data_IF_643192883499
#
_entry.id   IF_643192883499
#
_cell.length_a   1.000
_cell.length_b   1.000
_cell.length_c   1.000
_cell.angle_alpha   90.00
_cell.angle_beta   90.00
_cell.angle_gamma   90.00
#
_symmetry.space_group_name_H-M   'P 1'
#
loop_
_entity.id
_entity.type
_entity.pdbx_description
1 polymer ?
#
# COMPACT_ATOMS: atom_id res chain seq x y z
N UNK A 1 27.55 8.99 -8.30
CA UNK A 1 26.51 8.59 -7.79
C UNK A 1 25.22 7.35 -8.06
N UNK A 2 24.50 6.81 -7.95
CA UNK A 2 23.84 6.06 -8.38
C UNK A 2 22.09 6.45 -8.45
N UNK A 3 21.52 5.90 -9.48
CA UNK A 3 19.92 6.48 -9.56
C UNK A 3 19.26 5.23 -9.08
N UNK A 4 18.95 4.97 -8.10
CA UNK A 4 17.97 3.79 -7.55
C UNK A 4 15.89 4.52 -7.64
N UNK A 5 15.67 3.80 -8.54
CA UNK A 5 14.01 3.86 -8.69
C UNK A 5 13.19 2.95 -8.34
N UNK A 6 12.28 3.30 -7.42
CA UNK A 6 11.29 2.20 -6.84
C UNK A 6 9.36 2.76 -7.74
N UNK A 7 9.75 2.09 -8.11
CA UNK A 7 7.89 2.15 -9.01
C UNK A 7 6.87 1.05 -8.49
N UNK A 8 6.10 1.77 -7.50
CA UNK A 8 5.12 1.25 -7.08
C UNK A 8 3.53 1.42 -7.79
N UNK A 9 3.47 0.07 -8.56
CA UNK A 9 2.39 -0.37 -9.23
C UNK A 9 1.31 -0.99 -7.95
N UNK A 10 0.29 0.43 -7.74
CA UNK A 10 -0.70 0.48 -6.91
C UNK A 10 -1.75 -0.76 -7.21
N UNK A 11 -2.08 -1.60 -6.11
CA UNK A 11 -2.73 -2.56 -6.22
C UNK A 11 -2.39 -4.09 -7.30
N UNK A 12 -0.94 -4.05 -7.50
CA UNK A 12 -0.85 -4.96 -8.23
C UNK A 12 0.13 -6.48 -7.74
N UNK A 13 -1.11 -7.21 -6.88
CA UNK A 13 -0.79 -8.63 -6.69
C UNK A 13 -0.75 -9.47 -8.10
N UNK A 14 0.42 -10.42 -7.40
CA UNK A 14 0.43 -11.63 -8.15
C UNK A 14 0.46 -13.09 -7.84
N UNK A 15 -1.24 -12.98 -6.98
CA UNK A 15 -1.92 -14.46 -6.34
C UNK A 15 -2.09 -14.40 -5.36
N UNK A 16 -2.79 -14.98 -4.34
CA UNK A 16 -3.54 -14.58 -3.19
C UNK A 16 -2.32 -15.56 -1.89
N UNK A 17 -2.01 -14.86 -0.99
CA UNK A 17 -1.10 -15.31 0.39
C UNK A 17 -1.42 -16.83 0.66
N UNK A 18 -0.66 -17.11 1.53
CA UNK A 18 -1.00 -18.65 1.97
C UNK A 18 -2.02 -18.11 3.20
N UNK A 19 -2.13 -16.98 3.96
CA UNK A 19 -2.74 -16.78 5.45
C UNK A 19 -4.03 -16.12 5.08
N UNK A 20 -4.09 -15.71 3.62
CA UNK A 20 -5.41 -15.35 2.65
C UNK A 20 -6.54 -15.90 3.69
N UNK A 21 -6.49 -17.33 3.30
CA UNK A 21 -7.60 -17.93 4.17
C UNK A 21 -8.28 -17.49 5.30
N UNK A 22 -7.74 -17.22 6.38
CA UNK A 22 -7.56 -17.39 7.83
C UNK A 22 -7.83 -15.51 7.31
N UNK A 23 -7.04 -14.72 7.18
CA UNK A 23 -7.63 -13.17 7.74
C UNK A 23 -8.34 -12.78 6.50
N UNK A 24 -8.61 -12.99 4.99
CA UNK A 24 -9.08 -12.67 4.39
C UNK A 24 -9.68 -13.73 3.02
N UNK A 25 -10.78 -14.43 4.00
CA UNK A 25 -11.58 -15.53 3.14
C UNK A 25 -11.86 -15.30 1.44
N UNK A 26 -12.48 -14.23 1.60
CA UNK A 26 -12.63 -14.07 0.24
C UNK A 26 -12.01 -14.23 -0.92
N UNK A 27 -10.55 -13.62 -0.49
CA UNK A 27 -9.15 -13.27 -1.01
C UNK A 27 -8.39 -14.64 -1.90
N UNK A 28 -8.88 -15.87 -1.39
CA UNK A 28 -8.32 -17.55 -1.28
C UNK A 28 -8.21 -17.39 -3.41
N UNK A 29 -8.97 -16.79 -4.23
CA UNK A 29 -8.87 -16.90 -5.76
C UNK A 29 -7.93 -15.62 -6.04
N UNK A 30 -8.06 -14.63 -5.31
CA UNK A 30 -7.23 -13.52 -5.59
C UNK A 30 -5.95 -13.42 -6.58
N UNK A 31 -5.73 -13.05 -8.37
CA UNK A 31 -4.91 -13.14 -8.49
C UNK A 31 -4.75 -12.16 -9.45
N UNK A 32 -4.85 -10.62 -9.10
CA UNK A 32 -4.90 -9.57 -9.76
C UNK A 32 -3.85 -9.65 -11.22
N UNK A 33 -2.79 -9.86 -11.26
CA UNK A 33 -2.20 -10.01 -12.65
C UNK A 33 -2.73 -11.09 -13.54
N UNK A 34 -2.71 -12.26 -12.85
CA UNK A 34 -3.63 -13.10 -13.89
C UNK A 34 -4.92 -13.13 -14.20
N UNK A 35 -5.61 -12.67 -13.62
CA UNK A 35 -7.24 -12.13 -13.57
C UNK A 35 -7.30 -11.00 -14.96
N UNK A 36 -6.53 -10.12 -14.81
CA UNK A 36 -6.47 -9.01 -15.86
C UNK A 36 -5.42 -9.36 -17.02
N UNK A 37 -4.59 -10.44 -17.17
CA UNK A 37 -3.96 -10.72 -18.09
C UNK A 37 -5.05 -12.02 -19.09
N UNK A 38 -5.48 -12.74 -18.12
CA UNK A 38 -6.44 -13.57 -18.84
C UNK A 38 -7.95 -12.70 -19.45
N UNK A 39 -8.56 -11.49 -18.53
CA UNK A 39 -9.54 -10.73 -19.22
C UNK A 39 -8.72 -10.05 -20.21
N UNK A 40 -7.84 -9.50 -20.77
CA UNK A 40 -7.59 -8.70 -21.52
C UNK A 40 -6.84 -9.65 -22.71
N UNK A 41 -6.57 -10.72 -22.29
CA UNK A 41 -6.23 -11.57 -23.54
C UNK A 41 -4.79 -11.33 -24.41
N UNK A 42 -5.26 -11.08 -25.19
CA UNK A 42 -3.40 -10.75 -26.93
C UNK A 42 -3.29 -9.80 -26.42
N UNK A 43 -4.81 -8.56 -26.11
CA UNK A 43 -4.63 -7.38 -26.11
C UNK A 43 -3.76 -6.66 -25.35
N UNK A 44 -3.58 -7.18 -24.54
CA UNK A 44 -2.64 -6.35 -23.10
C UNK A 44 -1.29 -6.86 -23.68
N UNK A 45 -0.16 -5.77 -23.94
CA UNK A 45 1.00 -5.74 -24.67
C UNK A 45 1.84 -5.17 -23.52
N UNK A 46 2.69 -5.99 -22.48
CA UNK A 46 3.80 -5.36 -21.72
C UNK A 46 5.23 -6.05 -21.96
N UNK A 47 5.62 -5.14 -22.54
CA UNK A 47 6.85 -5.83 -22.77
C UNK A 47 8.06 -5.39 -21.94
N UNK A 48 7.80 -4.44 -21.44
CA UNK A 48 9.07 -4.02 -20.43
C UNK A 48 9.13 -4.71 -19.06
N UNK A 49 7.16 -5.00 -18.32
CA UNK A 49 7.55 -6.20 -16.87
C UNK A 49 7.84 -7.73 -17.54
N UNK A 50 7.58 -7.62 -18.99
CA UNK A 50 8.14 -9.07 -19.80
C UNK A 50 9.41 -9.10 -19.53
N UNK A 51 10.56 -7.86 -19.96
CA UNK A 51 11.76 -7.66 -19.67
C UNK A 51 12.48 -7.72 -18.43
N UNK A 52 11.78 -7.48 -17.42
CA UNK A 52 11.75 -7.30 -16.07
C UNK A 52 11.67 -8.99 -15.27
N UNK A 53 11.11 -9.75 -16.21
CA UNK A 53 11.09 -10.89 -15.23
C UNK A 53 9.57 -11.17 -14.81
N UNK A 54 8.40 -10.36 -15.02
CA UNK A 54 7.29 -10.59 -14.65
C UNK A 54 6.67 -12.46 -14.85
N UNK A 55 7.14 -12.52 -15.91
CA UNK A 55 6.68 -14.29 -16.24
C UNK A 55 7.40 -15.75 -15.58
N UNK A 56 8.42 -14.82 -15.03
CA UNK A 56 9.13 -15.62 -14.61
C UNK A 56 8.93 -15.94 -12.95
N UNK A 57 7.85 -14.80 -12.43
CA UNK A 57 7.41 -15.27 -11.23
C UNK A 57 6.23 -14.90 -11.17
N UNK A 58 5.46 -14.78 -11.76
CA UNK A 58 3.81 -15.06 -12.28
C UNK A 58 4.00 -16.02 -13.73
N UNK A 59 4.16 -17.28 -13.88
CA UNK A 59 3.72 -18.06 -14.88
C UNK A 59 2.85 -17.82 -15.56
N UNK A 60 2.78 -17.47 -16.75
CA UNK A 60 1.08 -16.92 -17.85
C UNK A 60 1.44 -17.10 -19.44
N UNK A 61 0.35 -17.43 -19.52
CA UNK A 61 0.84 -17.70 -20.96
C UNK A 61 0.84 -16.06 -22.59
N UNK A 62 0.50 -15.24 -21.28
CA UNK A 62 0.47 -13.93 -21.98
C UNK A 62 2.07 -12.85 -21.71
N UNK A 63 2.54 -13.93 -21.21
CA UNK A 63 4.10 -13.30 -20.64
C UNK A 63 4.83 -14.35 -21.55
N UNK A 64 6.48 -13.43 -21.18
CA UNK A 64 7.47 -14.29 -21.91
C UNK A 64 7.85 -14.53 -20.38
N UNK A 65 8.42 -16.23 -20.42
CA UNK A 65 9.13 -16.86 -19.44
C UNK A 65 10.55 -16.78 -19.21
N UNK A 66 10.90 -15.84 -20.06
CA UNK A 66 12.61 -15.66 -19.72
C UNK A 66 12.99 -13.97 -20.59
N UNK A 67 13.91 -13.45 -20.19
CA UNK A 67 14.28 -12.10 -20.39
C UNK A 67 15.75 -11.84 -20.62
N UNK A 68 15.91 -11.22 -21.57
CA UNK A 68 17.92 -10.98 -21.99
C UNK A 68 18.42 -9.89 -21.01
N UNK A 69 17.68 -8.71 -20.05
CA UNK A 69 18.31 -8.23 -19.04
C UNK A 69 18.61 -8.51 -17.86
N UNK A 70 19.93 -7.95 -17.60
CA UNK A 70 20.24 -8.38 -16.18
C UNK A 70 19.35 -7.79 -14.99
N UNK A 71 18.35 -8.82 -14.90
CA UNK A 71 17.68 -8.86 -13.64
C UNK A 71 17.38 -10.03 -12.60
N UNK A 72 16.81 -9.33 -11.52
CA UNK A 72 16.40 -10.19 -10.37
C UNK A 72 14.90 -10.59 -10.04
N UNK A 73 14.49 -11.41 -9.96
CA UNK A 73 12.78 -11.31 -10.04
C UNK A 73 12.27 -12.66 -9.29
N UNK A 74 11.37 -11.77 -8.45
CA UNK A 74 11.07 -12.67 -7.48
C UNK A 74 9.38 -11.77 -6.60
N UNK A 75 8.84 -12.66 -5.54
CA UNK A 75 7.47 -12.04 -5.10
C UNK A 75 8.40 -11.84 -3.39
N UNK A 76 6.99 -10.79 -3.20
CA UNK A 76 7.07 -10.54 -1.65
C UNK A 76 6.13 -10.40 -0.81
N UNK A 77 6.01 -11.18 0.29
CA UNK A 77 4.85 -11.36 0.95
C UNK A 77 4.33 -9.56 1.85
N UNK A 78 2.96 -8.76 2.03
CA UNK A 78 3.21 -7.77 2.50
C UNK A 78 3.55 -7.34 3.85
N UNK A 79 4.24 -8.68 4.70
CA UNK A 79 5.07 -8.12 6.00
C UNK A 79 4.05 -7.44 7.35
N UNK A 80 2.54 -7.51 6.91
CA UNK A 80 1.85 -6.66 8.11
C UNK A 80 0.37 -7.46 7.80
N UNK A 81 -0.21 -7.51 8.55
CA UNK A 81 -1.57 -7.79 8.66
C UNK A 81 -2.48 -7.17 7.61
N UNK A 82 -3.52 -7.97 6.96
CA UNK A 82 -4.24 -7.24 5.91
C UNK A 82 -3.74 -6.47 4.97
N UNK A 83 -4.52 -6.00 3.80
CA UNK A 83 -3.79 -5.66 2.68
C UNK A 83 -4.23 -3.69 2.93
N UNK A 84 -3.28 -3.01 3.07
CA UNK A 84 -3.39 -1.25 3.30
C UNK A 84 -2.58 -0.86 2.07
N UNK A 85 -2.74 0.45 1.31
CA UNK A 85 -1.93 1.32 0.75
C UNK A 85 -0.70 1.66 1.46
N UNK A 86 -1.28 1.95 2.72
CA UNK A 86 -0.21 2.93 3.83
C UNK A 86 0.76 2.31 4.30
N UNK A 87 -0.24 1.09 5.06
CA UNK A 87 1.15 -0.21 5.61
C UNK A 87 2.01 -0.56 4.53
N UNK A 88 1.39 -0.98 2.95
CA UNK A 88 2.36 -1.83 2.53
C UNK A 88 3.39 -0.92 2.19
N UNK A 89 3.16 0.80 1.92
CA UNK A 89 4.46 1.50 1.48
C UNK A 89 5.52 1.91 2.68
N UNK A 90 4.59 2.12 3.86
CA UNK A 90 5.28 2.10 5.06
C UNK A 90 6.64 0.97 5.52
N UNK A 91 5.73 -0.39 5.03
CA UNK A 91 7.01 -1.50 5.42
C UNK A 91 8.10 -1.25 4.17
N UNK A 92 7.21 -1.11 3.08
CA UNK A 92 8.48 -1.00 2.00
C UNK A 92 8.98 -0.58 2.24
N UNK A 93 9.30 0.85 2.85
CA UNK A 93 10.52 1.83 3.46
C UNK A 93 11.35 1.05 4.68
N UNK A 94 10.59 -0.26 4.61
CA UNK A 94 11.50 -0.28 6.27
C UNK A 94 10.55 -0.31 7.37
N UNK A 95 9.36 0.40 7.58
CA UNK A 95 8.92 0.56 9.09
C UNK A 95 8.67 -0.92 9.97
N UNK A 96 8.47 -0.60 11.12
CA UNK A 96 7.78 -1.92 11.29
C UNK A 96 6.72 -1.92 12.13
N UNK A 97 5.60 -2.86 11.21
CA UNK A 97 4.51 -2.62 11.68
C UNK A 97 3.65 -4.19 12.53
N UNK A 98 4.47 -4.75 13.29
CA UNK A 98 4.67 -6.04 14.03
C UNK A 98 3.42 -5.37 15.55
N UNK A 99 3.31 -3.93 15.51
CA UNK A 99 2.53 -3.73 16.57
C UNK A 99 1.13 -3.22 16.39
N UNK A 100 0.87 -3.44 14.77
CA UNK A 100 -0.15 -2.47 13.98
C UNK A 100 -1.08 -4.09 13.84
N UNK A 101 -2.35 -3.64 14.73
CA UNK A 101 -3.06 -5.09 14.17
C UNK A 101 -4.40 -4.57 13.87
N UNK A 102 -4.87 -5.45 13.65
CA UNK A 102 -6.63 -5.61 12.76
C UNK A 102 -7.37 -5.90 13.99
N UNK A 103 -8.20 -4.72 14.09
CA UNK A 103 -9.32 -4.42 15.15
C UNK A 103 -10.38 -3.95 14.71
N UNK A 104 -11.55 -4.45 15.40
CA UNK A 104 -12.92 -4.15 14.92
C UNK A 104 -13.28 -2.87 16.03
N UNK A 105 -13.56 -1.56 15.61
CA UNK A 105 -14.17 -0.81 16.44
C UNK A 105 -14.79 -1.44 17.98
N UNK A 106 -16.11 -2.04 17.64
CA UNK A 106 -16.63 -3.23 18.35
C UNK A 106 -16.02 -3.96 19.66
N UNK A 107 -14.72 -3.96 19.68
CA UNK A 107 -13.49 -4.81 20.32
C UNK A 107 -12.80 -3.51 20.83
N UNK A 108 -13.07 -2.16 21.22
CA UNK A 108 -12.46 -1.15 21.75
C UNK A 108 -13.51 0.06 22.14
N UNK A 109 -14.56 0.16 21.71
CA UNK A 109 -16.00 1.06 22.09
C UNK A 109 -15.74 1.70 23.30
N UNK A 110 -15.34 1.05 24.29
CA UNK A 110 -15.14 1.76 25.63
C UNK A 110 -13.74 2.50 25.77
N UNK A 111 -12.41 1.83 25.44
CA UNK A 111 -11.26 2.49 25.50
C UNK A 111 -11.29 4.25 24.62
N UNK A 112 -12.12 4.33 23.71
CA UNK A 112 -12.23 4.72 22.09
C UNK A 112 -13.40 6.00 23.01
N UNK A 113 -14.35 5.55 23.65
CA UNK A 113 -15.09 6.15 24.32
C UNK A 113 -14.64 6.64 25.71
N UNK A 114 -13.51 6.47 26.45
CA UNK A 114 -12.92 6.78 27.49
C UNK A 114 -12.57 7.78 27.36
N UNK A 115 -11.32 7.92 26.36
CA UNK A 115 -10.57 9.01 25.85
C UNK A 115 -11.47 10.36 24.96
N UNK A 116 -12.03 10.25 24.23
CA UNK A 116 -13.07 10.70 23.84
C UNK A 116 -13.84 11.72 24.95
N UNK A 117 -14.34 10.82 25.98
CA UNK A 117 -15.26 12.08 27.51
C UNK A 117 -13.51 12.45 28.17
N UNK A 118 -12.67 12.54 28.19
CA UNK A 118 -11.50 12.26 28.77
C UNK A 118 -11.12 13.80 28.07
N UNK A 119 -11.45 13.98 26.93
CA UNK A 119 -10.87 15.10 26.11
C UNK A 119 -12.33 16.28 25.85
N UNK A 120 -13.95 16.08 27.08
CA UNK A 120 -14.47 16.57 27.06
C UNK A 120 -15.31 16.86 25.95
N UNK A 121 -15.68 15.46 25.21
CA UNK A 121 -16.89 15.39 24.06
C UNK A 121 -17.73 14.51 24.75
N UNK A 122 -18.77 14.62 24.16
CA UNK A 122 -20.18 14.35 24.31
C UNK A 122 -20.09 12.75 23.75
N UNK A 123 -20.24 11.37 24.31
CA UNK A 123 -19.83 10.11 23.45
C UNK A 123 -21.27 8.93 23.65
N UNK A 124 -21.63 8.81 22.94
CA UNK A 124 -22.81 7.67 22.75
C UNK A 124 -22.80 6.74 22.11
N UNK A 125 -23.68 5.84 22.02
CA UNK A 125 -23.60 4.69 20.95
C UNK A 125 -24.75 5.00 20.31
N UNK A 126 -25.14 4.45 18.46
CA UNK A 126 -25.94 4.81 17.92
C UNK A 126 -26.76 3.58 17.94
N UNK A 127 -28.02 3.93 18.88
CA UNK A 127 -28.81 2.88 18.22
C UNK A 127 -28.68 1.36 18.86
N UNK A 128 -27.73 1.65 19.78
CA UNK A 128 -27.10 -0.06 20.52
C UNK A 128 -25.97 -0.75 19.38
N UNK A 129 -25.75 -0.04 18.10
CA UNK A 129 -24.84 -0.01 17.13
C UNK A 129 -23.39 -0.37 18.03
N UNK A 130 -22.22 -0.79 17.29
CA UNK A 130 -20.95 -0.82 17.53
C UNK A 130 -20.26 0.10 16.89
N UNK A 131 -20.71 1.35 17.02
CA UNK A 131 -20.02 3.03 16.85
C UNK A 131 -20.83 3.99 17.72
N UNK A 132 -19.62 5.14 17.69
CA UNK A 132 -19.80 6.05 18.56
C UNK A 132 -20.15 7.55 17.53
N UNK A 133 -21.51 7.85 18.41
CA UNK A 133 -21.61 9.48 18.17
C UNK A 133 -21.30 9.72 19.10
N UNK A 134 -20.17 10.98 18.64
CA UNK A 134 -19.53 12.17 19.31
C UNK A 134 -20.07 13.89 18.81
N UNK A 135 -20.59 14.49 20.26
CA UNK A 135 -20.83 15.73 20.44
C UNK A 135 -22.00 15.54 19.41
N UNK A 136 -22.97 14.80 19.09
CA UNK A 136 -24.28 14.08 18.97
C UNK A 136 -24.77 14.34 17.07
N UNK A 137 -23.31 14.48 16.19
CA UNK A 137 -22.95 14.69 14.59
C UNK A 137 -22.44 13.59 14.19
N UNK A 138 -21.25 13.67 14.98
CA UNK A 138 -19.69 13.05 14.50
C UNK A 138 -19.60 11.68 14.60
N UNK A 139 -19.42 10.97 13.58
CA UNK A 139 -19.22 9.44 13.73
C UNK A 139 -17.93 8.90 13.88
N UNK A 140 -17.22 7.71 14.99
CA UNK A 140 -16.76 7.26 14.99
C UNK A 140 -16.81 5.66 14.80
N UNK A 141 -16.17 5.08 13.82
CA UNK A 141 -16.74 3.70 13.20
C UNK A 141 -15.58 3.28 12.06
N UNK A 142 -15.72 1.58 12.05
CA UNK A 142 -15.06 1.01 11.36
C UNK A 142 -15.02 1.70 9.27
N UNK A 143 -13.72 1.40 9.07
CA UNK A 143 -14.16 1.98 7.73
C UNK A 143 -14.66 0.31 6.86
N UNK A 144 -15.42 1.05 5.79
CA UNK A 144 -16.18 0.39 5.33
C UNK A 144 -15.56 -0.09 3.76
N UNK A 145 -14.49 0.31 3.39
CA UNK A 145 -14.30 0.90 1.97
C UNK A 145 -12.68 0.12 1.55
N UNK A 146 -11.93 0.30 3.18
CA UNK A 146 -10.74 -0.86 2.89
C UNK A 146 -10.85 -1.84 3.62
N UNK A 147 -9.86 -2.30 4.43
CA UNK A 147 -9.74 -4.27 5.07
C UNK A 147 -10.57 -4.09 6.10
N UNK A 148 -11.74 -4.59 6.19
CA UNK A 148 -12.50 -5.15 7.75
C UNK A 148 -11.02 -4.94 8.82
N UNK A 149 -11.51 -3.68 9.71
CA UNK A 149 -10.60 -3.74 10.89
C UNK A 149 -9.33 -3.21 10.61
N UNK A 150 -8.83 -2.98 9.55
CA UNK A 150 -7.40 -1.95 9.41
C UNK A 150 -7.14 -0.68 9.22
N UNK A 151 -8.34 0.05 9.03
CA UNK A 151 -8.55 1.80 9.35
C UNK A 151 -10.12 1.58 10.32
N UNK A 152 -9.87 2.87 11.04
CA UNK A 152 -11.23 3.36 11.74
C UNK A 152 -11.20 4.76 11.13
N UNK A 153 -12.72 5.50 10.72
CA UNK A 153 -12.95 6.57 10.56
C UNK A 153 -13.58 7.60 11.48
N UNK A 154 -13.36 8.41 11.32
CA UNK A 154 -13.78 9.85 12.22
C UNK A 154 -14.77 10.46 11.25
N UNK A 155 -15.53 10.33 10.61
CA UNK A 155 -16.76 11.05 9.58
C UNK A 155 -17.62 11.93 10.32
N UNK A 156 -17.91 13.16 9.87
CA UNK A 156 -18.49 14.47 10.45
C UNK A 156 -19.44 15.20 8.81
N UNK A 157 -20.59 16.20 9.10
CA UNK A 157 -21.02 16.55 7.85
C UNK A 157 -20.07 18.01 8.45
N UNK A 158 -19.91 18.44 7.10
CA UNK A 158 -19.12 20.11 7.32
C UNK A 158 -20.48 20.92 7.18
N UNK A 159 -21.80 20.75 7.30
CA UNK A 159 -22.97 21.51 8.38
C UNK A 159 -22.78 21.71 9.18
N UNK A 160 -22.38 20.75 9.97
CA UNK A 160 -23.03 20.54 11.31
C UNK A 160 -21.03 21.03 11.86
N UNK A 161 -20.03 20.82 11.53
CA UNK A 161 -18.91 20.63 12.40
C UNK A 161 -17.83 20.85 11.25
N UNK A 162 -16.71 21.97 12.03
CA UNK A 162 -15.80 22.38 10.72
C UNK A 162 -14.99 21.09 11.01
N UNK A 163 -14.25 21.08 9.63
CA UNK A 163 -13.14 19.73 9.08
C UNK A 163 -11.93 19.77 10.62
N UNK A 164 -11.81 20.91 10.99
CA UNK A 164 -10.71 20.64 11.99
C UNK A 164 -11.28 20.51 13.07
N UNK A 165 -12.18 20.28 13.61
CA UNK A 165 -13.51 19.90 15.03
C UNK A 165 -13.50 18.55 14.63
N UNK A 166 -13.82 17.87 13.41
CA UNK A 166 -13.80 16.15 13.22
C UNK A 166 -11.93 16.01 13.07
N UNK A 167 -11.31 16.61 12.49
CA UNK A 167 -10.04 16.11 12.82
C UNK A 167 -9.28 16.41 14.35
N UNK A 168 -9.92 17.03 14.89
CA UNK A 168 -9.49 17.44 16.44
C UNK A 168 -9.85 16.04 17.21
N UNK A 169 -11.33 15.64 16.98
CA UNK A 169 -11.59 14.44 17.64
C UNK A 169 -10.74 13.55 17.01
N UNK A 170 -10.67 13.11 15.47
CA UNK A 170 -9.89 11.93 15.01
C UNK A 170 -8.49 11.64 15.50
N UNK A 171 -7.93 12.85 15.90
CA UNK A 171 -6.73 12.90 16.41
C UNK A 171 -6.55 11.63 18.34
N UNK A 172 -7.70 12.49 18.94
CA UNK A 172 -8.24 11.78 19.93
C UNK A 172 -8.48 10.58 20.13
N UNK A 173 -8.98 9.97 18.81
CA UNK A 173 -9.12 8.59 18.82
C UNK A 173 -7.92 7.50 17.99
N UNK A 174 -6.96 8.69 17.60
CA UNK A 174 -5.40 7.82 17.00
C UNK A 174 -4.70 7.35 18.47
N UNK A 175 -4.95 8.09 19.24
CA UNK A 175 -4.23 7.93 20.69
C UNK A 175 -4.13 6.91 21.29
N UNK A 176 -5.62 6.18 21.25
CA UNK A 176 -5.84 4.78 21.46
C UNK A 176 -5.85 3.60 20.85
N UNK A 177 -6.16 3.79 19.23
CA UNK A 177 -6.39 3.29 18.49
C UNK A 177 -5.46 2.05 17.80
N UNK A 178 -5.46 0.85 17.84
CA UNK A 178 -4.58 -0.42 17.31
C UNK A 178 -4.27 -0.15 16.08
N UNK A 179 -5.21 0.22 15.05
CA UNK A 179 -5.04 -0.11 13.75
C UNK A 179 -3.90 0.69 12.99
N UNK A 180 -3.91 0.58 11.59
CA UNK A 180 -2.66 1.21 10.88
C UNK A 180 -2.93 2.36 10.37
N UNK A 181 -4.69 3.04 10.76
CA UNK A 181 -5.48 4.42 10.41
C UNK A 181 -6.07 4.68 11.36
N UNK A 182 -6.05 5.73 11.44
CA UNK A 182 -7.55 7.05 11.95
C UNK A 182 -7.98 7.60 10.46
N UNK A 183 -8.99 7.98 9.89
CA UNK A 183 -9.22 8.65 9.03
C UNK A 183 -10.22 9.66 9.52
N UNK A 184 -9.79 10.87 8.98
CA UNK A 184 -10.80 12.08 9.85
C UNK A 184 -11.51 12.48 8.13
N UNK A 185 -12.60 12.61 8.41
CA UNK A 185 -13.47 12.67 6.76
C UNK A 185 -14.87 13.49 7.10
N UNK A 186 -14.74 14.71 6.49
CA UNK A 186 -15.30 15.90 6.40
C UNK A 186 -16.20 15.57 5.11
N UNK A 187 -17.66 16.15 4.98
CA UNK A 187 -17.99 15.94 3.37
C UNK A 187 -19.86 16.70 3.55
N UNK A 188 -20.37 17.09 2.34
CA UNK A 188 -21.46 17.53 2.24
C UNK A 188 -22.65 16.34 2.00
N UNK A 189 -23.45 16.18 3.27
CA UNK A 189 -24.86 15.34 3.09
C UNK A 189 -26.20 16.01 3.65
N UNK A 190 -27.19 15.76 2.84
CA UNK A 190 -28.30 16.32 2.71
C UNK A 190 -29.52 15.63 4.41
N UNK A 191 -28.61 14.34 4.57
CA UNK A 191 -29.37 13.74 6.23
C UNK A 191 -28.31 13.53 6.85
N UNK A 192 -28.62 13.42 8.00
CA UNK A 192 -28.00 13.14 9.06
C UNK A 192 -26.84 11.94 9.03
N UNK A 193 -25.73 11.84 9.35
CA UNK A 193 -24.99 10.48 8.81
C UNK A 193 -25.58 8.94 9.44
N UNK A 194 -26.02 9.53 10.60
CA UNK A 194 -26.94 7.84 11.40
C UNK A 194 -27.70 7.23 9.85
N UNK A 195 -28.38 8.03 9.45
CA UNK A 195 -29.13 7.47 8.34
C UNK A 195 -28.38 6.59 7.16
N UNK A 196 -26.66 6.53 6.96
CA UNK A 196 -26.49 6.14 6.11
C UNK A 196 -25.23 5.34 6.77
N UNK A 197 -25.72 4.58 8.14
CA UNK A 197 -24.98 3.52 8.65
C UNK A 197 -25.54 2.07 8.17
N UNK A 198 -24.14 1.54 7.87
CA UNK A 198 -24.67 0.03 7.76
C UNK A 198 -23.97 -0.97 8.00
N UNK A 199 -24.08 -2.07 8.01
CA UNK A 199 -23.45 -3.35 8.64
C UNK A 199 -22.45 -3.57 7.30
N UNK A 200 -21.33 -4.01 7.35
CA UNK A 200 -20.09 -4.17 6.44
C UNK A 200 -19.47 -5.61 6.81
N UNK A 201 -18.74 -6.62 5.63
CA UNK A 201 -18.04 -7.61 6.01
C UNK A 201 -17.76 -7.44 7.79
N UNK A 202 -17.36 -9.06 7.98
CA UNK A 202 -16.37 -9.52 9.08
C UNK A 202 -17.19 -8.62 10.23
N UNK A 203 -18.87 -8.44 10.68
CA UNK A 203 -19.13 -7.80 11.76
C UNK A 203 -18.89 -6.15 11.87
N UNK A 204 -18.10 -5.58 10.71
CA UNK A 204 -17.98 -4.32 10.85
C UNK A 204 -19.35 -3.43 10.89
N UNK A 205 -19.19 -2.33 11.25
CA UNK A 205 -20.46 -1.36 11.44
C UNK A 205 -19.72 -0.03 10.65
N UNK A 206 -20.23 0.65 10.04
CA UNK A 206 -19.82 2.45 9.62
C UNK A 206 -20.73 2.57 8.23
N UNK A 207 -19.90 3.74 8.18
CA UNK A 207 -20.86 4.62 7.47
C UNK A 207 -21.08 4.73 5.78
N UNK A 208 -21.98 4.08 4.87
CA UNK A 208 -21.72 3.84 3.75
C UNK A 208 -21.32 5.68 2.69
N UNK A 209 -19.58 5.71 3.09
CA UNK A 209 -19.42 6.65 2.54
C UNK A 209 -20.38 6.97 1.09
N UNK A 210 -20.43 6.36 0.12
CA UNK A 210 -20.95 6.63 -1.31
C UNK A 210 -22.59 7.52 -1.03
N UNK A 211 -23.20 6.01 -0.61
CA UNK A 211 -24.10 6.90 -0.11
C UNK A 211 -24.90 7.80 0.47
N UNK A 212 -23.93 8.72 1.36
CA UNK A 212 -23.75 10.08 2.24
C UNK A 212 -23.92 10.85 1.09
N UNK A 213 -23.25 10.92 -0.38
CA UNK A 213 -23.13 11.43 -0.88
C UNK A 213 -21.66 12.37 -1.15
N UNK A 214 -20.74 12.65 0.11
CA UNK A 214 -19.67 12.60 0.33
C UNK A 214 -18.55 12.91 -0.91
N UNK A 215 -18.77 12.18 -1.93
CA UNK A 215 -18.20 12.11 -2.88
C UNK A 215 -18.29 12.99 -3.78
N UNK A 216 -19.89 12.56 -4.23
CA UNK A 216 -20.40 13.26 -4.85
C UNK A 216 -21.54 15.56 -5.32
N UNK A 217 -21.37 15.80 -3.40
CA UNK A 217 -21.33 17.21 -3.30
C UNK A 217 -20.73 18.40 -3.17
N UNK A 218 -19.58 17.86 -3.45
CA UNK A 218 -18.18 18.19 -3.74
C UNK A 218 -17.67 18.78 -1.98
N UNK A 219 -16.74 19.26 -1.46
CA UNK A 219 -15.85 20.06 -0.49
C UNK A 219 -15.74 18.73 0.73
N UNK A 220 -15.14 17.74 0.00
CA UNK A 220 -14.94 16.41 0.74
C UNK A 220 -13.14 17.13 1.34
N UNK A 221 -13.29 16.76 2.36
CA UNK A 221 -12.02 16.91 3.10
C UNK A 221 -11.46 15.68 4.24
N UNK A 222 -10.41 15.03 3.88
CA UNK A 222 -9.84 13.83 4.23
C UNK A 222 -8.28 14.12 4.65
N UNK A 223 -8.35 13.44 5.79
CA UNK A 223 -7.16 13.69 6.35
C UNK A 223 -6.72 12.01 7.35
N UNK A 224 -5.84 11.41 6.73
CA UNK A 224 -5.37 10.06 6.90
C UNK A 224 -4.27 10.70 8.47
N UNK A 225 -4.53 9.72 9.40
CA UNK A 225 -3.95 9.75 10.84
C UNK A 225 -3.19 8.37 10.79
N UNK A 226 -1.72 8.03 10.65
CA UNK A 226 -1.24 6.78 10.08
C UNK A 226 -0.88 6.49 12.26
N UNK A 227 -0.38 4.94 12.08
CA UNK A 227 -0.33 4.96 13.06
C UNK A 227 1.52 5.54 13.85
N UNK A 228 2.14 5.62 15.06
CA UNK A 228 3.22 6.16 15.03
C UNK A 228 4.33 5.09 14.42
N UNK A 229 5.11 5.77 13.68
CA UNK A 229 6.04 5.14 13.14
C UNK A 229 7.16 6.17 13.29
N UNK A 230 8.49 5.51 13.76
CA UNK A 230 10.14 5.98 13.38
C UNK A 230 10.29 6.23 12.06
N UNK A 231 10.05 7.44 11.66
CA UNK A 231 10.00 7.61 10.41
C UNK A 231 12.02 7.80 9.90
N UNK A 232 12.37 8.13 10.92
CA UNK A 232 13.92 8.28 10.87
C UNK A 232 14.95 6.76 9.98
N UNK A 233 14.01 6.01 10.89
CA UNK A 233 14.50 4.65 10.30
C UNK A 233 14.05 4.43 8.55
N UNK A 234 13.34 4.78 7.93
CA UNK A 234 13.09 4.27 6.69
C UNK A 234 13.79 5.25 5.54
N UNK A 235 13.47 4.14 4.75
CA UNK A 235 14.95 4.42 3.25
C UNK A 235 14.36 6.39 2.97
N UNK A 236 13.71 6.71 3.07
CA UNK A 236 13.90 8.30 1.94
C UNK A 236 14.16 8.96 3.61
N UNK A 237 13.94 9.01 4.92
CA UNK A 237 15.50 10.04 5.96
C UNK A 237 16.48 9.56 5.49
N UNK A 238 16.73 7.69 6.01
CA UNK A 238 18.28 7.44 5.96
C UNK A 238 18.95 7.93 4.32
N UNK A 239 18.34 8.03 3.37
CA UNK A 239 18.41 8.45 1.82
C UNK A 239 19.49 10.00 1.78
N UNK A 240 18.05 10.61 2.84
CA UNK A 240 18.75 12.31 3.17
C UNK A 240 19.55 12.65 3.84
N UNK A 241 19.59 11.68 5.11
CA UNK A 241 20.51 11.78 6.49
C UNK A 241 21.86 11.67 5.54
N UNK A 242 22.09 10.91 4.66
CA UNK A 242 23.05 10.39 3.97
C UNK A 242 23.62 11.44 2.99
N UNK A 243 22.77 12.33 2.57
CA UNK A 243 23.17 13.51 1.71
C UNK A 243 22.58 12.72 0.16
N UNK A 244 21.60 12.18 -0.21
CA UNK A 244 21.41 11.48 -1.41
C UNK A 244 19.95 12.05 -1.48
N UNK A 245 19.82 12.98 -3.32
CA UNK A 245 18.57 13.46 -3.03
C UNK A 245 17.36 12.45 -3.10
N UNK A 246 16.28 12.81 -2.45
CA UNK A 246 15.33 12.05 -2.68
C UNK A 246 13.73 13.03 -3.48
N UNK A 247 13.22 11.87 -4.15
CA UNK A 247 12.12 12.31 -5.02
C UNK A 247 10.90 11.27 -5.02
N UNK A 248 9.99 11.85 -3.60
CA UNK A 248 8.28 11.26 -3.94
C UNK A 248 7.40 11.59 -4.83
N UNK A 249 7.14 10.48 -5.65
CA UNK A 249 6.26 10.89 -6.80
C UNK A 249 4.76 10.20 -6.69
N UNK A 250 3.58 10.74 -7.01
CA UNK A 250 2.56 10.47 -7.18
C UNK A 250 1.67 9.98 -5.42
N UNK A 251 0.94 8.79 -5.19
CA UNK A 251 0.63 8.73 -3.98
C UNK A 251 1.78 8.84 -3.05
N UNK A 252 2.50 8.27 -3.17
CA UNK A 252 4.68 8.51 -2.49
C UNK A 252 4.75 9.50 -1.64
N UNK A 253 4.55 10.50 -2.27
CA UNK A 253 4.27 11.80 -2.38
C UNK A 253 3.26 13.00 -0.88
N UNK A 254 1.81 11.65 -0.56
CA UNK A 254 1.05 11.95 0.23
C UNK A 254 1.39 11.23 1.28
N UNK A 255 2.47 10.29 1.41
CA UNK A 255 1.72 9.22 2.07
C UNK A 255 3.06 8.51 3.25
N UNK A 256 4.19 9.10 2.25
CA UNK A 256 6.04 9.03 2.98
C UNK A 256 6.23 9.94 3.61
N UNK A 257 6.76 10.04 4.34
CA UNK A 257 7.31 11.30 5.87
C UNK A 257 9.10 11.55 5.08
N UNK A 258 9.38 12.71 4.47
CA UNK A 258 10.63 12.89 4.36
C UNK A 258 10.46 14.23 4.06
N UNK A 259 11.38 15.12 5.18
CA UNK A 259 11.41 16.37 5.30
C UNK A 259 12.29 16.83 3.93
N UNK A 260 12.89 16.41 3.68
CA UNK A 260 14.11 16.60 2.66
C UNK A 260 13.82 16.58 1.32
N UNK A 261 12.57 15.67 1.14
CA UNK A 261 12.46 15.42 -0.16
C UNK A 261 11.73 16.20 -0.72
N UNK A 262 11.76 16.23 -2.75
CA UNK A 262 11.05 16.91 -3.07
C UNK A 262 10.16 15.75 -3.88
N UNK A 263 8.97 16.44 -3.53
CA UNK A 263 7.63 16.08 -3.68
C UNK A 263 6.97 16.55 -4.90
N UNK A 264 6.55 15.39 -5.39
CA UNK A 264 5.75 15.50 -6.76
C UNK A 264 3.99 14.34 -6.66
N UNK A 265 3.18 15.21 -5.94
CA UNK A 265 1.46 14.76 -6.18
C UNK A 265 1.18 14.60 -7.17
N UNK A 266 0.59 13.43 -7.64
CA UNK A 266 0.02 13.49 -9.01
C UNK A 266 -1.02 12.31 -8.65
N UNK A 267 -1.76 12.25 -9.90
CA UNK A 267 -3.16 11.07 -9.77
C UNK A 267 -3.00 10.47 -11.08
N UNK A 268 -2.84 11.05 -12.24
CA UNK A 268 -2.80 10.83 -13.57
C UNK A 268 -1.39 10.10 -13.86
N UNK A 269 -1.67 8.69 -14.47
CA UNK A 269 -0.39 7.37 -14.73
C UNK A 269 0.24 8.62 -15.50
N UNK A 270 -0.16 9.23 -16.34
CA UNK A 270 0.72 9.95 -17.33
C UNK A 270 1.79 11.22 -16.77
N UNK A 271 1.35 11.49 -15.66
CA UNK A 271 2.07 12.82 -14.80
C UNK A 271 2.75 12.46 -14.14
N UNK A 272 2.34 11.25 -13.12
CA UNK A 272 3.51 10.34 -12.24
C UNK A 272 4.38 10.06 -13.06
N UNK A 273 4.15 9.21 -14.20
CA UNK A 273 5.40 8.43 -15.32
C UNK A 273 6.64 9.67 -15.73
N UNK A 274 5.97 10.94 -15.80
CA UNK A 274 6.57 12.22 -16.02
C UNK A 274 7.63 12.64 -15.36
N UNK A 275 7.04 12.99 -14.10
CA UNK A 275 7.72 13.50 -13.08
C UNK A 275 8.87 12.25 -12.61
N UNK A 276 8.69 11.00 -12.59
CA UNK A 276 9.41 9.81 -12.50
C UNK A 276 10.52 9.72 -13.40
N UNK A 277 10.56 9.92 -14.57
CA UNK A 277 11.37 9.96 -15.42
C UNK A 277 12.21 11.42 -15.45
N UNK A 278 11.39 12.52 -15.07
CA UNK A 278 12.29 13.61 -15.08
C UNK A 278 13.49 13.62 -13.71
N UNK A 279 13.22 13.14 -12.88
CA UNK A 279 13.68 12.94 -11.27
C UNK A 279 14.97 11.92 -11.90
N UNK A 280 14.75 10.75 -12.07
CA UNK A 280 15.24 9.87 -12.86
C UNK A 280 16.58 10.13 -13.44
N UNK A 281 16.81 10.91 -14.43
CA UNK A 281 18.01 11.74 -14.93
C UNK A 281 18.74 12.51 -14.14
N UNK A 282 18.76 12.28 -12.20
CA UNK A 282 19.65 12.65 -11.50
C UNK A 282 19.69 11.60 -10.95
N UNK A 283 21.34 11.70 -10.70
CA UNK A 283 21.66 10.47 -9.27
C UNK A 283 20.70 10.99 -7.73
N UNK A 284 19.98 10.42 -7.14
CA UNK A 284 19.19 9.91 -5.97
C UNK A 284 18.33 8.87 -6.09
N UNK A 285 17.52 8.80 -4.87
CA UNK A 285 16.36 7.77 -4.70
C UNK A 285 15.16 8.41 -5.43
N UNK A 286 14.35 7.60 -6.28
CA UNK A 286 12.95 8.35 -6.56
C UNK A 286 12.10 7.23 -6.12
N UNK A 287 11.21 7.41 -5.33
CA UNK A 287 9.65 6.52 -5.14
C UNK A 287 9.24 6.98 -5.92
N UNK A 288 8.02 6.28 -6.61
CA UNK A 288 7.01 6.29 -7.13
C UNK A 288 5.78 5.61 -7.28
N UNK A 289 4.69 6.21 -6.82
CA UNK A 289 3.50 5.23 -7.40
C UNK A 289 2.36 5.48 -8.04
N UNK A 290 2.18 4.64 -8.49
CA UNK A 290 0.80 5.08 -9.78
C UNK A 290 -0.05 4.22 -9.47
N UNK A 291 -1.17 5.34 -8.97
CA UNK A 291 -2.50 4.80 -8.31
C UNK A 291 -3.66 4.68 -9.11
N UNK A 292 -3.46 4.88 -10.39
CA UNK A 292 -5.00 4.80 -11.17
C UNK A 292 -5.28 2.97 -11.63
N UNK A 293 -4.01 1.60 -10.95
CA UNK A 293 -4.62 0.62 -10.87
C UNK A 293 -5.55 0.31 -9.97
N UNK A 294 -4.72 0.84 -8.74
CA UNK A 294 -5.59 0.70 -7.74
C UNK A 294 -7.33 1.19 -7.56
N UNK A 295 -7.57 2.45 -8.26
CA UNK A 295 -8.87 3.10 -9.00
C UNK A 295 -9.66 2.18 -9.71
N UNK A 296 -8.88 1.36 -10.49
CA UNK A 296 -9.37 0.74 -11.32
C UNK A 296 -10.40 -0.81 -10.71
N UNK A 297 -9.28 -1.18 -9.55
CA UNK A 297 -9.43 -2.46 -8.80
C UNK A 297 -10.63 -1.92 -8.41
N UNK A 298 -10.86 -1.28 -7.45
CA UNK A 298 -11.71 -0.76 -6.57
C UNK A 298 -13.20 -0.47 -7.04
N UNK A 299 -13.09 -0.01 -8.86
CA UNK A 299 -14.30 -0.03 -9.42
C UNK A 299 -14.55 -1.39 -10.05
N UNK A 300 -13.97 -2.29 -9.67
CA UNK A 300 -14.01 -3.55 -10.56
C UNK A 300 -13.89 -3.14 -11.88
N UNK A 301 -12.86 -2.38 -12.54
CA UNK A 301 -12.94 -2.21 -14.20
C UNK A 301 -11.42 -2.95 -14.48
N UNK A 302 -11.48 -4.37 -14.86
CA UNK A 302 -10.41 -5.08 -15.75
C UNK A 302 -9.95 -4.49 -16.93
N UNK A 303 -10.56 -3.61 -17.09
CA UNK A 303 -10.24 -3.67 -18.61
C UNK A 303 -9.52 -2.01 -17.99
N UNK A 304 -9.86 -1.38 -17.57
CA UNK A 304 -9.04 0.11 -17.23
C UNK A 304 -7.93 -0.19 -16.64
N UNK A 305 -8.13 -1.42 -15.91
CA UNK A 305 -7.01 -1.75 -14.62
C UNK A 305 -5.50 -2.14 -16.07
N UNK A 306 -6.22 -2.63 -16.97
CA UNK A 306 -5.30 -3.09 -18.25
C UNK A 306 -4.65 -2.30 -18.77
N UNK A 307 -5.38 -1.12 -19.36
CA UNK A 307 -5.52 0.34 -20.41
C UNK A 307 -4.12 0.98 -18.97
N UNK A 308 -4.55 1.23 -18.13
CA UNK A 308 -3.29 2.01 -16.95
C UNK A 308 -2.18 0.85 -17.06
N UNK A 309 -1.92 -0.14 -16.79
CA UNK A 309 -1.34 -1.00 -16.97
C UNK A 309 0.10 -1.24 -17.93
N UNK A 310 -0.51 -1.20 -19.29
CA UNK A 310 0.48 -0.59 -20.25
C UNK A 310 0.89 0.45 -20.36
N UNK A 311 0.39 1.91 -20.27
CA UNK A 311 0.62 2.95 -19.97
C UNK A 311 1.96 2.96 -18.74
N UNK A 312 2.03 2.40 -17.72
CA UNK A 312 3.15 1.97 -17.00
C UNK A 312 3.91 1.59 -17.46
N UNK A 313 3.72 0.39 -18.21
CA UNK A 313 4.65 -0.43 -19.11
C UNK A 313 5.65 0.36 -20.24
N UNK A 314 4.76 1.29 -20.68
CA UNK A 314 5.35 1.80 -21.47
C UNK A 314 6.58 3.07 -20.91
N UNK A 315 6.52 3.76 -19.85
CA UNK A 315 7.61 4.52 -18.76
C UNK A 315 8.34 3.95 -18.36
N UNK A 316 8.12 2.16 -17.97
CA UNK A 316 9.29 1.46 -17.65
C UNK A 316 10.29 1.03 -19.12
N UNK A 317 9.53 0.99 -20.18
CA UNK A 317 10.48 1.31 -20.85
C UNK A 317 11.66 2.20 -21.05
N UNK A 318 10.79 3.55 -21.13
CA UNK A 318 11.61 4.89 -20.99
C UNK A 318 12.85 4.71 -19.62
N UNK A 319 12.34 4.30 -18.47
CA UNK A 319 13.12 4.05 -17.42
C UNK A 319 13.89 3.27 -17.58
N UNK A 320 13.80 1.89 -18.44
CA UNK A 320 14.87 1.08 -18.61
C UNK A 320 16.03 1.57 -19.61
N UNK A 321 15.67 2.27 -20.12
CA UNK A 321 16.30 2.73 -21.49
C UNK A 321 17.24 4.00 -20.75
N UNK A 322 16.76 4.81 -19.77
CA UNK A 322 17.77 5.86 -18.59
C UNK A 322 18.76 5.22 -18.09
N UNK A 323 18.13 4.10 -17.60
CA UNK A 323 19.04 3.59 -16.43
C UNK A 323 19.85 2.26 -16.42
N UNK A 324 20.80 2.86 -17.40
CA UNK A 324 21.91 1.68 -17.93
C UNK A 324 23.46 1.59 -17.27
N UNK A 325 23.34 2.57 -16.37
CA UNK A 325 24.74 2.61 -15.51
C UNK A 325 24.84 1.03 -14.66
N UNK A 326 26.19 1.10 -14.41
CA UNK A 326 26.51 -0.33 -13.29
C UNK A 326 25.60 -0.05 -12.42
N UNK A 327 26.14 1.46 -11.75
CA UNK A 327 25.33 1.33 -10.35
C UNK A 327 23.79 1.72 -10.32
N UNK A 328 23.39 1.84 -11.82
CA UNK A 328 21.53 2.65 -11.14
C UNK A 328 20.91 0.94 -10.92
N UNK A 329 19.44 1.44 -10.28
CA UNK A 329 18.73 0.25 -10.32
C UNK A 329 17.33 0.75 -10.45
N UNK A 330 16.46 -0.05 -11.08
CA UNK A 330 14.67 -0.36 -10.99
C UNK A 330 14.38 -0.83 -10.24
N UNK A 331 13.37 -0.93 -9.38
CA UNK A 331 12.90 -1.75 -8.76
C UNK A 331 11.39 -1.54 -8.96
N UNK A 332 10.47 -2.34 -9.60
CA UNK A 332 9.33 -2.30 -9.59
C UNK A 332 8.31 -3.49 -8.77
N UNK A 333 7.34 -3.37 -8.24
CA UNK A 333 6.60 -4.10 -7.49
C UNK A 333 5.35 -3.67 -7.01
N UNK A 334 4.52 -4.34 -6.45
CA UNK A 334 3.25 -3.59 -5.76
C UNK A 334 3.40 -3.25 -4.22
N UNK A 335 2.43 -2.73 -3.74
CA UNK A 335 2.03 -2.40 -2.24
C UNK A 335 1.12 -3.71 -1.62
N UNK A 336 -0.12 -3.84 -2.66
CA UNK A 336 -0.79 -5.04 -1.97
C UNK A 336 -1.38 -5.68 -3.15
N UNK A 337 -2.69 -6.41 -3.14
CA UNK A 337 -3.37 -6.66 -4.55
C UNK A 337 -4.51 -5.98 -4.35
N UNK A 338 -5.53 -5.70 -5.20
CA UNK A 338 -6.66 -5.40 -6.03
C UNK A 338 -7.09 -5.58 -7.13
N UNK A 339 -7.79 -7.35 -6.76
CA UNK A 339 -8.17 -7.80 -7.87
C UNK A 339 -9.92 -7.28 -8.21
N UNK A 340 -9.42 -7.16 -9.96
CA UNK A 340 -10.52 -6.49 -10.32
C UNK A 340 -11.79 -7.31 -10.47
N UNK A 341 -11.98 -8.74 -10.83
CA UNK A 341 -12.86 -9.85 -10.24
C UNK A 341 -13.43 -10.36 -9.67
N UNK A 342 -12.59 -10.16 -8.47
CA UNK A 342 -12.60 -11.38 -7.31
C UNK A 342 -14.18 -11.31 -6.80
N UNK A 343 -15.20 -9.87 -7.14
CA UNK A 343 -16.69 -9.88 -6.69
C UNK A 343 -16.51 -8.80 -5.54
N UNK A 344 -15.61 -8.09 -5.08
CA UNK A 344 -15.12 -7.17 -4.01
C UNK A 344 -14.22 -6.21 -4.54
N UNK A 345 -15.01 -4.94 -4.05
CA UNK A 345 -14.41 -3.40 -4.54
C UNK A 345 -12.98 -3.55 -3.32
N UNK A 346 -12.52 -4.17 -2.16
CA UNK A 346 -11.50 -4.06 -1.09
C UNK A 346 -10.49 -4.66 -2.05
N UNK A 347 -8.91 -3.83 -1.50
CA UNK A 347 -7.34 -4.85 -2.03
C UNK A 347 -8.01 -6.37 -1.20
N UNK A 348 -6.67 -6.54 -2.59
CA UNK A 348 -6.97 -8.20 -1.75
C UNK A 348 -5.39 -8.70 -1.10
N UNK A 349 -5.55 -9.55 -0.69
CA UNK A 349 -3.94 -9.87 0.58
C UNK A 349 -3.38 -11.16 -0.67
N UNK A 350 -2.32 -10.57 -1.38
CA UNK A 350 -1.55 -10.77 -2.48
C UNK A 350 -0.54 -10.89 -2.53
N UNK A 351 0.45 -11.61 -2.71
CA UNK A 351 1.61 -11.88 -2.96
C UNK A 351 2.08 -10.46 -4.15
N UNK A 352 3.08 -9.57 -4.01
CA UNK A 352 3.45 -8.24 -5.02
C UNK A 352 4.93 -9.22 -5.46
N UNK A 353 4.94 -8.93 -6.92
CA UNK A 353 6.41 -8.67 -7.34
C UNK A 353 7.34 -7.91 -7.10
N UNK A 354 8.59 -8.64 -7.28
CA UNK A 354 10.12 -7.65 -7.30
C UNK A 354 10.43 -7.84 -7.90
N UNK A 355 10.89 -6.83 -9.01
CA UNK A 355 11.45 -6.98 -10.10
C UNK A 355 12.41 -5.65 -10.34
N UNK A 356 13.49 -6.74 -10.26
CA UNK A 356 14.56 -5.81 -9.88
C UNK A 356 15.96 -5.40 -11.15
N UNK A 357 15.92 -4.52 -12.02
CA UNK A 357 16.84 -4.44 -13.14
C UNK A 357 18.25 -3.80 -12.29
N UNK A 358 19.24 -4.36 -13.05
CA UNK A 358 20.34 -4.81 -12.57
C UNK A 358 21.92 -4.73 -13.34
N UNK A 359 21.99 -3.34 -13.72
CA UNK A 359 22.80 -3.77 -15.47
C UNK A 359 24.24 -4.31 -15.34
N UNK A 360 24.78 -4.00 -14.00
CA UNK A 360 25.84 -4.77 -13.92
C UNK A 360 25.80 -6.24 -13.57
N UNK A 361 25.03 -6.85 -13.12
CA UNK A 361 24.90 -8.33 -13.27
C UNK A 361 24.74 -9.41 -14.05
N UNK A 362 25.24 -10.46 -13.62
CA UNK A 362 25.54 -11.72 -15.03
C UNK A 362 24.38 -11.98 -15.75
N UNK A 363 23.31 -11.82 -15.15
CA UNK A 363 22.20 -12.36 -16.17
C UNK A 363 20.77 -12.20 -15.11
N UNK A 364 20.02 -13.21 -15.23
CA UNK A 364 18.54 -13.47 -14.64
C UNK A 364 19.28 -14.18 -13.14
N UNK A 365 18.71 -13.72 -11.84
CA UNK A 365 18.43 -14.43 -10.68
C UNK A 365 17.23 -14.71 -10.15
N UNK A 366 16.52 -15.70 -10.18
CA UNK A 366 15.12 -16.07 -9.31
C UNK A 366 15.46 -15.74 -7.54
N UNK A 367 14.66 -14.44 -7.32
CA UNK A 367 14.51 -14.43 -6.01
C UNK A 367 14.01 -15.93 -5.33
N UNK A 368 14.50 -15.77 -3.85
CA UNK A 368 13.33 -16.54 -2.86
C UNK A 368 12.22 -15.68 -2.93
N UNK A 369 10.94 -16.24 -2.38
CA UNK A 369 9.55 -15.34 -1.42
C UNK A 369 10.12 -14.66 -0.60
N UNK A 370 10.20 -12.83 -0.65
CA UNK A 370 10.29 -12.24 0.60
C UNK A 370 9.17 -12.51 1.41
N UNK A 371 9.92 -12.57 2.89
CA UNK A 371 8.87 -12.77 3.61
C UNK A 371 8.26 -10.83 4.06
N UNK A 372 8.97 -10.39 3.60
CA UNK A 372 7.96 -8.81 3.85
C UNK A 372 8.94 -8.24 2.44
N UNK A 373 7.80 -6.98 2.03
CA UNK A 373 7.47 -5.63 1.34
C UNK A 373 9.02 -4.69 2.06
N UNK A 374 9.35 -4.69 3.18
CA UNK A 374 10.73 -4.27 3.66
C UNK A 374 11.92 -4.59 3.13
N UNK A 375 11.97 -5.64 2.28
CA UNK A 375 13.44 -6.19 1.48
C UNK A 375 13.05 -5.40 0.53
N UNK A 376 12.54 -5.28 -0.05
CA UNK A 376 12.20 -3.68 -1.17
C UNK A 376 13.25 -2.99 -0.83
N UNK A 377 12.87 -2.03 -0.06
CA UNK A 377 13.58 -1.11 0.79
C UNK A 377 14.96 -1.12 1.41
N UNK A 378 15.32 -2.33 1.69
CA UNK A 378 16.20 -2.97 2.46
C UNK A 378 17.52 -3.20 1.14
N UNK A 379 16.81 -3.67 -0.14
CA UNK A 379 17.49 -3.70 -1.37
C UNK A 379 18.00 -2.27 -1.60
N UNK A 380 16.85 -1.81 -1.97
CA UNK A 380 17.26 0.11 -2.34
C UNK A 380 18.37 0.54 -1.85
N UNK A 381 18.38 0.67 -0.55
CA UNK A 381 19.07 1.01 0.88
C UNK A 381 20.59 0.33 -0.06
N UNK A 382 20.57 -0.44 0.39
CA UNK A 382 22.04 -1.24 -0.38
C UNK A 382 22.60 -0.83 -1.64
N UNK A 383 21.76 -0.60 -2.72
CA UNK A 383 22.04 0.09 -3.86
C UNK A 383 22.18 1.47 -4.07
N UNK A 384 21.64 1.94 -2.89
CA UNK A 384 22.56 3.49 -2.64
C UNK A 384 23.42 3.85 -1.68
N UNK A 385 24.32 2.19 -1.65
CA UNK A 385 25.60 2.11 -0.32
C UNK A 385 25.36 2.90 1.18
N UNK A 386 24.04 2.79 1.25
CA UNK A 386 23.66 2.51 2.68
C UNK A 386 23.89 1.18 3.58
N UNK A 387 23.72 1.06 4.41
CA UNK A 387 23.59 0.05 5.41
C UNK A 387 21.76 -0.34 5.35
N UNK A 388 21.85 -1.42 5.12
CA UNK A 388 20.35 -2.10 5.20
C UNK A 388 19.78 -1.69 6.73
N UNK A 389 20.84 -2.65 7.86
CA UNK A 389 20.29 -2.35 9.15
C UNK A 389 20.20 -0.92 9.61
N UNK A 390 20.02 0.01 8.93
CA UNK A 390 19.86 1.51 9.71
C UNK A 390 18.58 1.30 9.45
N UNK A 391 17.63 0.42 8.71
CA UNK A 391 16.07 0.20 8.81
C UNK A 391 15.45 0.01 9.61
N UNK A 392 14.11 -0.10 10.06
CA UNK A 392 13.88 -0.57 11.10
C UNK A 392 13.19 -2.52 11.06
N UNK A 393 12.85 -2.47 9.88
CA UNK A 393 12.80 -4.06 8.90
C UNK A 393 13.34 -4.12 7.59
N UNK A 394 13.82 -5.16 7.44
CA UNK A 394 14.00 -5.66 5.94
C UNK A 394 14.84 -6.42 6.00
N UNK A 395 15.30 -7.46 4.82
CA UNK A 395 16.54 -8.03 4.04
C UNK A 395 16.82 -7.68 3.12
N UNK A 396 17.78 -7.31 2.95
CA UNK A 396 18.25 -6.82 1.43
C UNK A 396 19.02 -7.94 0.60
N UNK A 397 18.24 -7.95 -0.96
CA UNK A 397 18.85 -8.91 -1.66
C UNK A 397 19.98 -8.72 -1.97
N UNK A 398 20.88 -9.23 -2.30
CA UNK A 398 22.70 -8.65 -2.93
C UNK A 398 23.37 -9.51 -3.17
N UNK A 399 24.63 -9.81 -3.56
CA UNK A 399 25.41 -10.78 -3.52
C UNK A 399 25.83 -11.85 -2.57
N UNK A 400 26.13 -11.45 -1.37
CA UNK A 400 25.78 -11.84 0.20
C UNK A 400 24.80 -12.86 0.38
N UNK A 401 23.71 -13.07 -0.39
CA UNK A 401 22.75 -14.02 -0.05
C UNK A 401 22.73 -15.44 -0.09
N UNK A 402 23.95 -15.72 -0.91
CA UNK A 402 24.49 -17.23 -1.28
C UNK A 402 24.70 -18.00 -0.26
N UNK A 403 24.65 -17.71 1.15
CA UNK A 403 25.05 -18.28 2.18
C UNK A 403 24.03 -18.43 3.53
N UNK A 404 23.02 -17.68 3.70
CA UNK A 404 22.23 -17.95 4.69
C UNK A 404 21.07 -18.86 4.18
N UNK A 405 21.26 -19.98 4.09
CA UNK A 405 20.06 -20.99 4.52
C UNK A 405 19.53 -20.34 5.34
N UNK A 406 18.60 -20.17 5.07
CA UNK A 406 17.25 -19.59 6.41
C UNK A 406 17.20 -20.77 7.37
N UNK A 407 16.49 -20.25 8.80
CA UNK A 407 16.27 -21.91 9.59
C UNK A 407 15.70 -22.23 8.77
N UNK A 408 15.75 -23.48 9.16
CA UNK A 408 15.25 -24.86 8.61
C UNK A 408 13.80 -24.77 9.43
N UNK A 409 12.54 -24.54 8.93
CA UNK A 409 11.44 -24.91 9.58
C UNK A 409 11.80 -26.12 10.48
N UNK A 410 11.48 -26.17 11.62
CA UNK A 410 11.69 -27.44 12.85
C UNK A 410 9.80 -27.77 12.34
N UNK A 411 9.95 -29.03 12.11
CA UNK A 411 9.00 -29.50 11.68
C UNK A 411 8.74 -30.10 13.40
N UNK A 412 7.45 -29.33 14.40
CA UNK A 412 7.39 -29.97 15.79
C UNK A 412 7.09 -29.40 16.90
N UNK A 413 6.48 -28.47 16.70
CA UNK A 413 5.81 -27.35 17.96
C UNK A 413 4.29 -27.45 17.56
N UNK A 414 3.65 -27.98 18.77
CA UNK A 414 2.52 -28.05 18.53
C UNK A 414 1.47 -26.44 18.79
N UNK A 415 0.53 -26.72 17.93
CA UNK A 415 -0.41 -25.47 17.71
C UNK A 415 -0.57 -25.08 18.70
N UNK A 416 -0.67 -23.84 19.27
CA UNK A 416 -1.04 -22.63 20.28
C UNK A 416 -2.48 -22.28 20.70
N UNK A 417 -3.28 -23.07 19.68
CA UNK A 417 -5.03 -22.54 19.82
C UNK A 417 -5.97 -23.24 19.70
N UNK A 418 -6.76 -23.62 20.48
CA UNK A 418 -7.86 -24.47 20.46
C UNK A 418 -9.30 -24.32 19.59
#
# INVERSE_FOLDING_TARGET
MSRTVIVVIDGFGVGAMPDAGVLRPGDLAADTCGHVLDHCGRTLYLPALGKLGLGLVHPHAGLARSTPLPVAAGRAALGYPGADTFAGHQTMMGADFSKVTVARLAEHLDEVGSALRAAGHRVELLDGKPLLVVDGAVLVHDNLEADPGINWNTSGRLEDFSFASILSIARTVRTVAPVARVIAVGGHATAPLSSYVREGDASTVGLDTPASGFYRNGGLEVQHLGAELDHTRQLPALAAAAGIPVTLVGKAADILECAAAVRRPAVPTSEVLAHTLEAARRPGLVVANVQETDLAGHQQDVRRFGEVLEQVDAGLLELLSLLDSPHDRLIVTGDHGNDPTIGHAYHTREYVPVLIHRPSAPGVELLPDAGSLADVGATAALSLGLDPAGLANGVAYGPAHRTATGPAHRNGDPDPYP
#
